data_IF_111783889389
#
_entry.id   IF_111783889389
#
_cell.length_a   1.000
_cell.length_b   1.000
_cell.length_c   1.000
_cell.angle_alpha   90.00
_cell.angle_beta   90.00
_cell.angle_gamma   90.00
#
_symmetry.space_group_name_H-M   'P 1'
#
loop_
_entity.id
_entity.type
_entity.pdbx_description
1 polymer ?
#
# COMPACT_ATOMS: atom_id res chain seq x y z
N UNK A 1 -16.89 23.12 -15.02
CA UNK A 1 -15.01 22.59 -14.39
C UNK A 1 -15.01 21.30 -15.72
N UNK A 2 -13.65 21.41 -16.28
CA UNK A 2 -13.68 20.85 -17.28
C UNK A 2 -12.63 19.00 -17.04
N UNK A 3 -12.73 18.48 -17.47
CA UNK A 3 -12.38 17.24 -16.89
C UNK A 3 -10.88 17.29 -16.69
N UNK A 4 -9.88 18.56 -16.42
CA UNK A 4 -8.75 18.46 -15.89
C UNK A 4 -8.92 18.85 -14.86
N UNK A 5 -9.68 19.62 -14.92
CA UNK A 5 -10.04 20.18 -13.21
C UNK A 5 -10.60 19.46 -11.74
N UNK A 6 -11.39 18.19 -12.76
CA UNK A 6 -11.97 17.05 -12.23
C UNK A 6 -11.16 16.27 -11.46
N UNK A 7 -10.20 15.84 -12.68
CA UNK A 7 -8.81 14.80 -12.01
C UNK A 7 -8.08 15.57 -11.28
N UNK A 8 -7.48 16.82 -11.03
CA UNK A 8 -6.74 17.41 -10.51
C UNK A 8 -6.95 17.42 -8.59
N UNK A 9 -8.56 17.60 -8.68
CA UNK A 9 -9.55 17.76 -7.37
C UNK A 9 -9.09 16.01 -6.67
N UNK A 10 -9.42 15.39 -7.67
CA UNK A 10 -9.45 13.84 -7.09
C UNK A 10 -7.86 13.68 -6.73
N UNK A 11 -7.26 13.83 -7.58
CA UNK A 11 -5.90 13.34 -6.86
C UNK A 11 -5.50 14.54 -5.53
N UNK A 12 -6.21 15.81 -5.14
CA UNK A 12 -5.55 15.80 -4.11
C UNK A 12 -6.79 15.44 -2.93
N UNK A 13 -7.48 15.53 -3.16
CA UNK A 13 -8.76 14.61 -2.36
C UNK A 13 -9.08 13.11 -2.00
N UNK A 14 -8.33 12.66 -2.86
CA UNK A 14 -8.47 10.89 -2.37
C UNK A 14 -7.09 10.45 -1.69
N UNK A 15 -6.09 11.02 -1.49
CA UNK A 15 -4.96 10.92 0.05
C UNK A 15 -6.01 10.78 1.09
N UNK A 16 -6.38 12.16 1.44
CA UNK A 16 -7.28 12.44 2.59
C UNK A 16 -8.96 11.39 2.85
N UNK A 17 -9.09 10.72 1.94
CA UNK A 17 -10.23 9.53 1.78
C UNK A 17 -9.15 8.12 2.29
N UNK A 18 -8.01 7.81 1.80
CA UNK A 18 -6.94 6.78 2.23
C UNK A 18 -7.03 6.63 3.28
N UNK A 19 -6.71 7.60 3.79
CA UNK A 19 -6.09 7.88 4.84
C UNK A 19 -6.84 7.84 6.38
N UNK A 20 -8.67 7.91 5.98
CA UNK A 20 -9.40 7.37 6.65
C UNK A 20 -9.58 5.93 6.95
N UNK A 21 -8.73 5.51 5.62
CA UNK A 21 -8.98 3.52 5.93
C UNK A 21 -7.69 3.30 7.48
N UNK A 22 -6.59 3.80 8.11
CA UNK A 22 -6.63 3.94 8.86
C UNK A 22 -6.93 4.85 10.56
N UNK A 23 -7.96 5.65 10.30
CA UNK A 23 -8.57 6.60 11.20
C UNK A 23 -8.78 5.56 12.87
N UNK A 24 -8.49 5.92 13.64
CA UNK A 24 -8.86 5.60 14.86
C UNK A 24 -10.22 4.91 14.78
N UNK A 25 -11.42 5.44 14.61
CA UNK A 25 -12.53 5.06 14.69
C UNK A 25 -12.70 3.90 13.32
N UNK A 26 -13.37 2.58 13.89
CA UNK A 26 -13.55 1.83 13.23
C UNK A 26 -14.92 1.85 11.87
N UNK A 27 -15.65 2.57 12.54
CA UNK A 27 -16.75 2.83 11.39
C UNK A 27 -16.31 3.68 10.32
N UNK A 28 -15.59 4.44 10.55
CA UNK A 28 -14.90 5.52 9.66
C UNK A 28 -14.04 5.07 8.70
N UNK A 29 -13.44 4.02 9.07
CA UNK A 29 -12.50 2.90 8.39
C UNK A 29 -13.59 2.28 7.32
N UNK A 30 -14.54 1.34 7.86
CA UNK A 30 -15.33 1.20 6.77
C UNK A 30 -15.90 1.69 5.88
N UNK A 31 -16.69 3.11 6.11
CA UNK A 31 -16.91 3.77 5.33
C UNK A 31 -15.98 4.21 4.29
N UNK A 32 -14.89 4.64 4.65
CA UNK A 32 -14.02 4.58 3.59
C UNK A 32 -13.71 3.26 2.81
N UNK A 33 -13.65 2.17 3.25
CA UNK A 33 -13.73 1.04 2.21
C UNK A 33 -14.58 0.87 1.47
N UNK A 34 -15.62 1.22 1.53
CA UNK A 34 -16.92 1.39 0.74
C UNK A 34 -16.43 2.15 -0.20
N UNK A 35 -16.37 3.70 0.07
CA UNK A 35 -16.25 5.02 -0.58
C UNK A 35 -15.05 4.41 -2.17
N UNK A 36 -13.94 3.86 -1.49
CA UNK A 36 -13.17 3.63 -2.30
C UNK A 36 -12.80 2.48 -3.26
N UNK A 37 -14.45 1.70 -2.71
CA UNK A 37 -14.54 0.33 -3.47
C UNK A 37 -15.60 0.92 -4.13
N UNK A 38 -16.99 1.85 -3.94
CA UNK A 38 -17.81 2.20 -5.11
C UNK A 38 -16.68 3.01 -5.96
N UNK A 39 -15.80 3.90 -5.81
CA UNK A 39 -15.19 4.81 -6.72
C UNK A 39 -14.75 4.11 -7.39
N UNK A 40 -13.90 2.71 -7.24
CA UNK A 40 -13.38 1.60 -7.77
C UNK A 40 -14.37 1.53 -9.26
N UNK A 41 -15.31 0.68 -8.53
CA UNK A 41 -16.48 0.58 -9.96
C UNK A 41 -16.91 1.60 -10.71
N UNK A 42 -17.45 2.62 -10.04
CA UNK A 42 -17.33 3.31 -11.34
C UNK A 42 -16.50 4.00 -12.07
N UNK A 43 -14.96 4.08 -11.76
CA UNK A 43 -13.71 4.18 -12.04
C UNK A 43 -13.80 3.11 -13.26
N UNK A 44 -14.07 1.79 -12.65
CA UNK A 44 -14.12 0.98 -14.30
C UNK A 44 -15.11 0.64 -15.41
N UNK A 45 -16.66 0.99 -15.01
CA UNK A 45 -17.70 1.50 -15.67
C UNK A 45 -16.92 2.90 -16.55
N UNK A 46 -16.55 3.82 -16.04
CA UNK A 46 -15.98 4.88 -17.08
C UNK A 46 -15.05 4.24 -18.15
N UNK A 47 -14.40 3.32 -17.68
CA UNK A 47 -13.14 3.13 -18.85
C UNK A 47 -13.50 1.31 -19.32
N UNK A 48 -14.69 0.79 -19.15
CA UNK A 48 -14.91 -0.43 -19.71
C UNK A 48 -14.23 -0.68 -20.69
N UNK A 49 -13.76 0.02 -21.46
CA UNK A 49 -13.12 0.19 -23.01
C UNK A 49 -11.74 -0.82 -22.44
N UNK A 50 -10.97 -0.13 -21.95
CA UNK A 50 -9.82 -0.37 -21.36
C UNK A 50 -9.71 -1.26 -20.43
N UNK A 51 -10.40 -1.65 -19.47
CA UNK A 51 -10.48 -3.18 -18.75
C UNK A 51 -11.20 -4.70 -19.02
N UNK A 52 -12.27 -4.03 -19.81
CA UNK A 52 -12.74 -5.46 -20.48
C UNK A 52 -12.59 -6.64 -20.45
N UNK A 53 -11.39 -6.62 -21.12
CA UNK A 53 -10.13 -8.19 -21.11
C UNK A 53 -10.03 -8.52 -19.70
N UNK A 54 -9.55 -8.18 -18.93
CA UNK A 54 -9.08 -7.96 -17.89
C UNK A 54 -10.00 -8.56 -16.77
N UNK A 55 -11.46 -7.84 -16.67
CA UNK A 55 -12.34 -7.77 -16.10
C UNK A 55 -12.97 -9.43 -16.47
N UNK A 56 -13.76 -9.95 -18.01
CA UNK A 56 -13.71 -10.81 -18.37
C UNK A 56 -13.54 -12.38 -18.31
N UNK A 57 -12.02 -12.14 -18.59
CA UNK A 57 -10.81 -12.84 -18.29
C UNK A 57 -10.33 -13.48 -17.64
N UNK A 58 -9.86 -11.87 -16.84
CA UNK A 58 -8.91 -12.04 -15.43
C UNK A 58 -9.35 -13.09 -14.41
N UNK A 59 -10.94 -13.27 -14.17
CA UNK A 59 -11.53 -13.86 -13.29
C UNK A 59 -11.06 -15.09 -12.80
N UNK A 60 -10.02 -16.03 -13.76
CA UNK A 60 -9.47 -17.29 -13.09
C UNK A 60 -8.22 -16.89 -12.09
N UNK A 61 -7.35 -15.77 -12.80
CA UNK A 61 -6.23 -15.60 -11.76
C UNK A 61 -6.28 -14.80 -10.86
N UNK A 62 -7.79 -13.76 -10.48
CA UNK A 62 -8.00 -13.00 -9.37
C UNK A 62 -8.18 -14.26 -8.38
N UNK A 63 -9.47 -15.11 -8.95
CA UNK A 63 -9.90 -16.22 -7.61
C UNK A 63 -8.48 -17.15 -7.03
N UNK A 64 -7.49 -17.66 -7.86
CA UNK A 64 -6.71 -17.87 -7.25
C UNK A 64 -5.57 -17.19 -6.78
N UNK A 65 -5.51 -15.89 -6.89
CA UNK A 65 -4.79 -14.60 -6.14
C UNK A 65 -5.41 -14.49 -4.50
N UNK A 66 -7.02 -14.70 -4.79
CA UNK A 66 -7.98 -15.12 -3.55
C UNK A 66 -7.72 -15.82 -2.60
N UNK A 67 -7.50 -16.96 -3.14
CA UNK A 67 -7.20 -18.35 -2.27
C UNK A 67 -6.12 -18.52 -2.23
N UNK A 68 -5.17 -17.84 -2.70
CA UNK A 68 -3.50 -18.11 -2.10
C UNK A 68 -3.17 -16.73 -0.92
N UNK A 69 -4.71 -15.53 -0.62
CA UNK A 69 -4.00 -14.69 0.13
C UNK A 69 -4.27 -15.68 1.94
N UNK A 70 -2.72 -15.79 2.74
CA UNK A 70 -2.65 -16.03 3.78
C UNK A 70 -2.36 -15.54 5.00
N UNK A 71 -2.32 -14.71 4.67
CA UNK A 71 -2.04 -13.37 5.28
C UNK A 71 -3.44 -12.59 5.68
N UNK A 72 -3.32 -12.49 7.43
CA UNK A 72 -4.76 -11.17 8.33
C UNK A 72 -4.36 -9.81 7.22
N UNK A 73 -5.40 -9.78 7.05
CA UNK A 73 -5.69 -8.49 6.69
C UNK A 73 -5.91 -7.30 7.80
N UNK A 74 -5.65 -6.19 8.30
CA UNK A 74 -6.25 -5.62 9.35
C UNK A 74 -7.80 -5.14 8.74
N UNK A 75 -8.68 -4.91 9.86
CA UNK A 75 -9.97 -4.21 9.83
C UNK A 75 -9.52 -2.68 8.90
N UNK A 76 -10.19 -2.47 7.99
CA UNK A 76 -11.67 -3.24 7.18
C UNK A 76 -11.27 -4.06 6.33
N UNK A 77 -10.49 -4.82 5.93
CA UNK A 77 -10.76 -5.70 5.17
C UNK A 77 -10.42 -7.23 5.53
N UNK A 78 -12.05 -7.57 5.53
CA UNK A 78 -12.84 -9.28 4.96
C UNK A 78 -11.65 -9.87 3.89
N UNK A 79 -10.84 -9.37 3.53
CA UNK A 79 -10.50 -10.34 2.29
C UNK A 79 -9.96 -8.70 1.20
N UNK A 80 -9.01 -10.05 0.39
CA UNK A 80 -8.54 -9.01 -1.28
C UNK A 80 -9.43 -7.98 -1.43
N UNK A 81 -9.30 -6.53 -1.59
CA UNK A 81 -9.83 -5.92 -2.09
C UNK A 81 -10.43 -6.02 -3.85
N UNK A 82 -11.56 -5.37 -4.39
CA UNK A 82 -12.14 -5.68 -5.31
C UNK A 82 -11.23 -4.79 -6.45
N UNK A 83 -10.99 -5.48 -7.34
CA UNK A 83 -10.18 -4.80 -8.42
C UNK A 83 -9.98 -3.88 -8.78
N UNK A 84 -11.37 -3.00 -9.17
CA UNK A 84 -11.51 -1.29 -9.41
C UNK A 84 -11.42 -0.78 -8.12
N UNK A 85 -10.93 -0.78 -7.36
CA UNK A 85 -10.44 -0.14 -5.73
C UNK A 85 -9.29 -0.52 -5.89
N UNK A 86 -8.46 -1.49 -6.41
CA UNK A 86 -6.81 -1.64 -6.56
C UNK A 86 -6.74 -0.75 -8.00
N UNK A 87 -7.13 -0.94 -8.73
CA UNK A 87 -7.17 0.20 -10.30
C UNK A 87 -6.63 1.44 -9.37
N UNK A 88 -7.70 2.13 -8.63
CA UNK A 88 -8.00 3.35 -8.77
C UNK A 88 -6.86 3.51 -7.49
N UNK A 89 -6.63 2.86 -6.62
CA UNK A 89 -5.37 3.24 -5.75
C UNK A 89 -4.04 3.73 -6.42
N UNK A 90 -3.55 2.03 -7.31
CA UNK A 90 -2.74 1.94 -8.28
C UNK A 90 -2.69 3.32 -8.75
N UNK A 91 -3.20 3.90 -9.28
CA UNK A 91 -3.03 5.44 -10.05
C UNK A 91 -2.94 6.05 -9.53
N UNK A 92 -3.05 6.40 -8.15
CA UNK A 92 -2.48 7.43 -7.35
C UNK A 92 -1.38 7.35 -6.37
N UNK A 93 -1.18 6.08 -6.53
CA UNK A 93 0.03 5.10 -5.67
C UNK A 93 1.44 6.07 -5.73
N UNK A 94 1.72 6.68 -6.99
CA UNK A 94 2.89 6.77 -7.06
C UNK A 94 2.95 8.83 -6.43
N UNK A 95 1.58 9.45 -5.89
CA UNK A 95 1.58 10.55 -5.59
C UNK A 95 1.97 10.45 -3.98
N UNK A 96 1.85 9.62 -3.47
CA UNK A 96 1.24 9.03 -2.19
C UNK A 96 2.53 8.26 -1.38
N UNK A 97 3.65 7.66 -2.06
CA UNK A 97 4.43 6.90 -1.30
C UNK A 97 5.63 7.62 -1.18
N UNK A 98 6.36 8.52 -2.02
CA UNK A 98 6.53 9.78 -1.69
C UNK A 98 6.84 10.24 -0.09
N UNK A 99 5.66 11.18 0.21
CA UNK A 99 5.56 11.62 1.29
C UNK A 99 5.51 10.59 2.44
N UNK A 100 4.99 9.20 2.28
CA UNK A 100 4.40 8.30 3.19
C UNK A 100 6.10 7.69 3.90
N UNK A 101 6.52 7.18 2.95
CA UNK A 101 8.40 7.08 3.14
C UNK A 101 9.13 8.36 3.62
N UNK A 102 8.91 9.72 3.20
CA UNK A 102 9.45 10.20 4.15
C UNK A 102 9.12 10.45 5.25
N UNK A 103 7.69 10.44 5.38
CA UNK A 103 7.10 10.51 7.00
C UNK A 103 7.76 9.49 7.65
N UNK A 104 8.06 8.26 7.09
CA UNK A 104 8.33 6.99 8.39
C UNK A 104 9.75 7.41 8.63
N UNK A 105 10.58 8.27 8.01
CA UNK A 105 11.87 9.22 8.77
C UNK A 105 11.88 9.97 9.57
N UNK A 106 10.35 10.54 9.73
CA UNK A 106 10.61 11.74 10.65
C UNK A 106 10.79 11.43 11.92
N UNK A 107 10.96 13.04 12.93
CA UNK A 107 11.65 12.21 13.80
C UNK A 107 10.27 12.04 15.07
N UNK A 108 8.92 12.02 14.75
CA UNK A 108 8.16 12.17 15.46
C UNK A 108 7.12 10.71 15.11
N UNK A 109 7.40 10.08 16.63
CA UNK A 109 6.64 8.51 16.68
C UNK A 109 5.56 8.47 16.08
N UNK A 110 4.36 9.48 16.40
CA UNK A 110 3.24 9.28 16.11
C UNK A 110 2.53 9.62 14.38
N UNK A 111 3.85 10.33 14.10
CA UNK A 111 3.43 10.48 12.59
C UNK A 111 3.88 9.16 12.06
N UNK A 112 5.47 8.80 12.15
CA UNK A 112 5.77 7.14 11.87
C UNK A 112 4.55 6.47 12.25
N UNK A 113 4.53 5.59 13.23
CA UNK A 113 3.11 5.39 13.10
C UNK A 113 1.81 5.00 12.03
N UNK A 114 1.69 6.53 12.29
CA UNK A 114 0.41 6.92 11.23
C UNK A 114 0.65 6.32 9.67
N UNK A 115 2.28 6.36 9.46
CA UNK A 115 2.40 6.75 7.74
C UNK A 115 2.80 5.11 7.70
N UNK A 116 2.87 4.66 8.85
CA UNK A 116 3.40 2.97 8.42
C UNK A 116 2.19 2.16 8.59
N UNK A 117 1.02 2.92 9.57
CA UNK A 117 0.04 2.01 9.44
C UNK A 117 -0.87 2.27 7.92
N UNK A 118 -0.60 3.52 7.37
CA UNK A 118 -1.16 3.83 6.21
C UNK A 118 -0.18 2.75 4.70
N UNK A 119 0.52 3.18 4.96
CA UNK A 119 1.85 1.81 4.42
C UNK A 119 1.20 0.54 4.38
N UNK A 120 1.04 -0.01 4.98
CA UNK A 120 0.60 -1.58 5.13
C UNK A 120 -1.12 -1.73 4.73
N UNK A 121 -1.82 -0.58 4.74
CA UNK A 121 -3.28 -0.62 4.23
C UNK A 121 -3.10 -0.67 2.52
N UNK A 122 -1.63 0.75 2.06
CA UNK A 122 -1.90 0.94 0.71
C UNK A 122 -1.50 -0.70 -0.30
N UNK A 123 0.18 -1.09 0.83
CA UNK A 123 0.27 -2.33 -0.01
C UNK A 123 -0.48 -2.93 -0.09
N UNK A 124 -1.26 -3.24 0.50
CA UNK A 124 -3.08 -4.45 0.55
C UNK A 124 -3.35 -4.02 -1.17
N UNK A 125 -3.54 -2.86 -1.60
CA UNK A 125 -4.13 -2.37 -2.89
C UNK A 125 -3.15 -2.43 -4.09
N UNK A 126 -1.87 -2.18 -3.89
CA UNK A 126 -1.37 -2.20 -4.89
C UNK A 126 -0.32 -3.20 -5.32
N UNK A 127 -0.46 -4.56 -4.54
CA UNK A 127 -0.01 -5.81 -4.54
C UNK A 127 1.41 -5.90 -5.29
N UNK A 128 1.63 -6.61 -6.66
CA UNK A 128 2.48 -7.06 -7.29
C UNK A 128 2.96 -5.13 -7.88
N UNK A 129 2.35 -4.24 -8.58
CA UNK A 129 2.64 -3.30 -8.51
C UNK A 129 3.58 -2.34 -7.24
N UNK A 130 3.67 -2.64 -6.21
CA UNK A 130 4.90 -1.99 -5.14
C UNK A 130 6.03 -2.61 -5.24
N UNK A 131 6.30 -3.65 -6.67
CA UNK A 131 7.67 -3.82 -6.84
C UNK A 131 8.23 -2.63 -7.78
N UNK A 132 7.48 -1.95 -8.27
CA UNK A 132 7.81 -0.44 -9.35
C UNK A 132 9.11 0.31 -7.73
N UNK A 133 8.39 0.40 -6.66
CA UNK A 133 9.04 1.24 -6.02
C UNK A 133 9.50 0.50 -4.74
N UNK A 134 9.84 -0.93 -5.15
CA UNK A 134 10.94 -1.90 -3.60
C UNK A 134 11.91 -1.27 -3.02
N UNK A 135 12.52 -0.36 -4.46
CA UNK A 135 13.97 0.33 -3.68
C UNK A 135 13.93 1.00 -2.98
N UNK A 136 12.73 1.96 -2.44
CA UNK A 136 12.70 3.22 -1.69
C UNK A 136 11.70 2.19 -0.63
N UNK A 137 10.69 1.34 -0.77
CA UNK A 137 9.67 0.95 0.54
C UNK A 137 10.45 -0.39 1.37
N UNK A 138 11.48 -0.85 0.64
CA UNK A 138 12.38 -1.65 1.91
C UNK A 138 13.13 -1.23 2.43
N UNK A 139 14.00 0.08 1.98
CA UNK A 139 15.29 0.36 2.81
C UNK A 139 14.44 1.16 3.92
N UNK A 140 13.30 1.96 3.95
CA UNK A 140 12.62 2.40 4.60
C UNK A 140 11.74 1.82 5.68
N UNK A 141 11.13 0.37 5.11
CA UNK A 141 11.25 -0.60 6.15
C UNK A 141 12.09 -1.30 7.38
N UNK A 142 13.18 -1.76 6.18
CA UNK A 142 13.99 -1.76 7.39
C UNK A 142 15.27 -1.26 8.41
N UNK A 143 14.78 0.34 7.40
CA UNK A 143 15.09 1.53 8.75
C UNK A 143 14.67 1.61 9.81
N UNK A 144 13.10 1.64 9.57
CA UNK A 144 12.02 1.82 10.45
C UNK A 144 12.12 1.07 11.62
N UNK A 145 12.44 -0.39 10.91
CA UNK A 145 12.11 -1.31 12.03
C UNK A 145 13.08 -1.81 12.98
N UNK A 146 14.61 -1.21 12.12
CA UNK A 146 15.66 -1.37 13.36
C UNK A 146 16.23 -0.02 14.16
N UNK A 147 15.00 1.15 14.05
CA UNK A 147 15.28 2.50 14.69
C UNK A 147 13.96 2.40 15.61
N UNK A 148 13.42 1.76 16.16
CA UNK A 148 12.17 1.64 16.19
C UNK A 148 12.60 1.14 18.00
N UNK A 149 12.54 2.22 19.21
CA UNK A 149 12.17 1.56 20.76
C UNK A 149 10.46 1.83 20.21
N UNK A 150 9.71 1.90 19.83
CA UNK A 150 7.97 1.86 19.50
C UNK A 150 8.02 0.97 19.06
N UNK A 151 7.42 0.09 20.18
CA UNK A 151 6.88 -0.92 19.73
C UNK A 151 5.08 -1.30 18.85
N UNK A 152 4.75 -0.36 18.59
CA UNK A 152 3.95 -0.61 17.39
C UNK A 152 4.41 0.08 16.21
N UNK A 153 5.38 1.08 16.22
CA UNK A 153 5.85 1.22 15.04
C UNK A 153 6.81 -0.23 14.44
N UNK A 154 7.01 -0.51 15.27
CA UNK A 154 8.18 -2.22 14.87
C UNK A 154 6.92 -3.13 14.21
N UNK A 155 6.18 -3.27 15.20
CA UNK A 155 4.64 -4.25 14.69
C UNK A 155 4.41 -3.36 13.18
N UNK A 156 3.98 -2.59 13.07
CA UNK A 156 3.60 -1.80 12.03
C UNK A 156 4.46 -2.18 10.46
N UNK A 157 5.95 -2.27 11.08
CA UNK A 157 6.80 -1.71 10.05
C UNK A 157 6.78 -3.55 9.32
N UNK A 158 6.75 -4.17 10.28
CA UNK A 158 7.30 -5.70 9.99
C UNK A 158 5.81 -6.13 9.01
N UNK A 159 4.44 -6.26 9.84
CA UNK A 159 3.65 -6.09 8.79
C UNK A 159 3.28 -5.77 7.21
N UNK A 160 3.80 -4.42 7.34
CA UNK A 160 4.40 -3.67 5.76
C UNK A 160 5.46 -4.78 5.37
N UNK A 161 6.16 -5.53 5.56
CA UNK A 161 7.25 -6.87 5.16
C UNK A 161 6.55 -7.58 5.06
N UNK A 162 5.52 -8.27 5.78
CA UNK A 162 4.66 -9.34 5.37
C UNK A 162 3.86 -8.86 4.17
N UNK A 163 2.96 -8.36 3.96
CA UNK A 163 2.53 -7.50 3.18
C UNK A 163 3.16 -7.73 1.41
N UNK A 164 3.98 -6.95 1.69
CA UNK A 164 4.52 -6.61 0.76
C UNK A 164 5.39 -8.12 -0.15
N UNK A 165 6.09 -9.10 0.96
CA UNK A 165 6.54 -10.33 0.58
C UNK A 165 5.48 -11.17 0.25
N UNK A 166 4.23 -11.13 0.68
CA UNK A 166 3.38 -11.62 -0.26
C UNK A 166 3.02 -11.62 -1.00
N UNK A 167 2.54 -10.42 -1.89
CA UNK A 167 2.59 -10.26 -3.12
C UNK A 167 3.28 -10.20 -4.19
N UNK A 168 4.49 -9.50 -3.54
CA UNK A 168 5.59 -9.30 -4.84
C UNK A 168 6.67 -10.56 -4.80
N UNK A 169 6.88 -10.90 -5.84
CA UNK A 169 8.20 -11.97 -6.00
C UNK A 169 9.59 -11.79 -6.06
N UNK A 170 9.75 -13.17 -4.84
CA UNK A 170 11.08 -12.67 -4.01
C UNK A 170 12.12 -12.65 -5.21
N UNK A 171 12.19 -13.22 -6.32
CA UNK A 171 13.53 -12.85 -7.09
C UNK A 171 13.40 -11.15 -7.78
N UNK A 172 12.37 -10.67 -7.27
CA UNK A 172 12.43 -9.17 -7.70
C UNK A 172 12.72 -8.14 -7.18
N UNK A 173 13.30 -8.68 -5.43
CA UNK A 173 13.52 -8.05 -4.53
C UNK A 173 14.56 -8.60 -3.48
N UNK A 174 14.70 -9.75 -3.73
CA UNK A 174 15.55 -10.63 -3.27
C UNK A 174 17.46 -9.69 -3.19
N UNK A 175 17.53 -9.35 -5.03
CA UNK A 175 19.08 -8.65 -5.05
C UNK A 175 19.54 -7.21 -4.17
N UNK A 176 17.96 -6.56 -3.90
CA UNK A 176 18.21 -5.32 -3.04
C UNK A 176 18.24 -5.56 -1.83
N UNK A 177 17.40 -6.59 -0.62
CA UNK A 177 18.00 -6.84 0.30
C UNK A 177 19.81 -7.35 0.71
N UNK A 178 19.93 -8.42 -0.50
CA UNK A 178 21.50 -8.92 0.09
C UNK A 178 22.20 -7.87 -0.56
N UNK A 179 22.16 -6.77 -1.48
CA UNK A 179 23.11 -5.71 -1.31
C UNK A 179 22.51 -4.64 0.34
N UNK A 180 21.72 -4.15 0.44
CA UNK A 180 21.74 -3.79 2.09
C UNK A 180 22.19 -4.74 3.12
N UNK A 181 21.95 -6.12 3.06
CA UNK A 181 22.43 -6.60 4.04
C UNK A 181 24.71 -6.93 3.87
N UNK A 182 24.67 -6.33 2.99
CA UNK A 182 25.80 -6.83 2.39
C UNK A 182 26.87 -4.91 3.02
N UNK A 183 26.00 -4.08 2.37
CA UNK A 183 26.64 -2.88 2.76
C UNK A 183 26.32 -2.68 4.12
N UNK A 184 26.30 -3.68 5.32
CA UNK A 184 26.20 -3.84 6.53
C UNK A 184 27.38 -4.14 7.01
N UNK A 185 28.83 -3.90 6.43
CA UNK A 185 30.20 -5.06 6.80
C UNK A 185 30.77 -4.48 8.45
N UNK A 186 29.71 -3.48 8.55
CA UNK A 186 30.27 -2.77 10.24
C UNK A 186 29.23 -2.06 10.99
N UNK A 187 28.66 -2.28 11.89
CA UNK A 187 28.12 -1.95 13.13
C UNK A 187 29.58 -2.26 13.87
N UNK A 188 30.29 -1.18 13.30
CA UNK A 188 32.33 -0.93 14.47
C UNK A 188 31.64 0.49 14.92
N UNK A 189 31.05 1.28 14.23
CA UNK A 189 31.50 2.62 15.23
C UNK A 189 30.07 3.38 15.09
N UNK A 190 29.00 2.83 15.69
CA UNK A 190 27.90 4.00 16.23
C UNK A 190 27.44 3.51 17.63
#
# INVERSE_FOLDING_TARGET
MDGADLYEQEVRLFPYLLNLLVDPDAAIRTHALCAVTALGDEYLEQHEAEYREKVEYGHAEEAKRDARLNIDLPHPFDGRPPFGARVRVRNHFRALIHPIIAELDCWTAKERVQSAALLEVLLIFVEDSATEFGHMILPAISKAAADSDDRELHRRVCRCAEVFAHHVDARSYMPLFIQMSAQDPLNTLS
#
